data_IF_254207193167
#
_entry.id   IF_254207193167
#
_cell.length_a   1.000
_cell.length_b   1.000
_cell.length_c   1.000
_cell.angle_alpha   90.00
_cell.angle_beta   90.00
_cell.angle_gamma   90.00
#
_symmetry.space_group_name_H-M   'P 1'
#
loop_
_entity.id
_entity.type
_entity.pdbx_description
1 polymer ?
#
# COMPACT_ATOMS: atom_id res chain seq x y z
N UNK A 1 3.77 -13.06 -13.16
CA UNK A 1 3.74 -12.04 -13.20
C UNK A 1 4.44 -11.42 -11.84
N UNK A 2 5.05 -10.24 -11.60
CA UNK A 2 5.53 -9.52 -10.52
C UNK A 2 4.76 -8.64 -9.96
N UNK A 3 3.52 -9.57 -8.95
CA UNK A 3 2.68 -8.19 -8.38
C UNK A 3 2.55 -8.95 -7.25
N UNK A 4 1.45 -8.26 -6.63
CA UNK A 4 1.21 -8.11 -5.31
C UNK A 4 -0.93 -8.29 -5.94
N UNK A 5 -1.27 -9.19 -5.22
CA UNK A 5 -2.68 -10.02 -5.51
C UNK A 5 -3.53 -9.43 -4.31
N UNK A 6 -4.57 -8.98 -4.14
CA UNK A 6 -4.87 -7.85 -4.78
C UNK A 6 -3.38 -6.54 -4.75
N UNK A 7 -3.67 -5.66 -5.52
CA UNK A 7 -2.71 -4.28 -5.27
C UNK A 7 -3.15 -3.53 -4.76
N UNK A 8 -4.67 -3.09 -4.98
CA UNK A 8 -5.20 -2.16 -4.01
C UNK A 8 -6.38 -2.86 -2.86
N UNK A 9 -6.36 -2.71 -1.19
CA UNK A 9 -6.96 -3.28 -0.62
C UNK A 9 -7.01 -2.18 0.64
N UNK A 10 -8.44 -2.36 0.68
CA UNK A 10 -9.09 -1.37 2.20
C UNK A 10 -9.27 -2.08 2.93
N UNK A 11 -9.02 -1.70 4.54
CA UNK A 11 -9.57 -2.54 5.61
C UNK A 11 -10.17 -1.47 6.52
N UNK A 12 -10.19 -2.05 7.70
CA UNK A 12 -10.45 -1.08 8.96
C UNK A 12 -9.18 -1.19 9.95
N UNK A 13 -9.15 0.07 10.83
CA UNK A 13 -8.60 -0.15 12.05
C UNK A 13 -7.85 -1.07 12.67
N UNK A 14 -7.38 -2.41 13.04
CA UNK A 14 -7.24 -3.38 13.84
C UNK A 14 -7.32 -4.25 12.93
N UNK A 15 -7.98 -4.46 11.65
CA UNK A 15 -7.69 -5.74 10.68
C UNK A 15 -6.40 -6.37 10.40
N UNK A 16 -5.97 -7.49 10.43
CA UNK A 16 -4.78 -8.27 9.87
C UNK A 16 -4.28 -8.50 8.58
N UNK A 17 -3.43 -8.40 7.83
CA UNK A 17 -3.27 -8.87 6.55
C UNK A 17 -2.34 -9.86 6.33
N UNK A 18 -2.54 -10.81 6.04
CA UNK A 18 -1.78 -11.86 5.60
C UNK A 18 -1.08 -11.64 4.84
N UNK A 19 0.40 -11.40 4.51
CA UNK A 19 0.99 -11.25 3.11
C UNK A 19 1.79 -12.99 2.91
N UNK A 20 1.91 -13.82 2.11
CA UNK A 20 2.02 -14.65 1.42
C UNK A 20 3.00 -14.61 0.40
N UNK A 21 4.01 -15.47 0.02
CA UNK A 21 4.80 -15.60 -1.38
C UNK A 21 6.18 -14.80 -1.22
N UNK A 22 6.37 -14.62 0.34
CA UNK A 22 7.49 -13.36 0.42
C UNK A 22 8.79 -14.19 0.21
N UNK A 23 8.93 -15.24 -1.13
CA UNK A 23 10.57 -15.69 -1.25
C UNK A 23 11.11 -15.48 -2.65
N UNK A 24 12.40 -15.86 -1.97
CA UNK A 24 13.59 -15.58 -3.21
C UNK A 24 13.33 -13.78 -3.00
N UNK A 25 13.31 -13.29 -4.21
CA UNK A 25 13.64 -11.93 -4.65
C UNK A 25 12.17 -11.26 -4.79
N UNK A 26 11.28 -11.95 -4.17
CA UNK A 26 9.44 -11.05 -3.61
C UNK A 26 9.70 -10.88 -2.08
N UNK A 27 9.64 -9.78 -1.76
CA UNK A 27 9.63 -9.18 -0.20
C UNK A 27 8.27 -8.08 -0.17
N UNK A 28 8.28 -7.90 0.84
CA UNK A 28 7.01 -6.20 0.97
C UNK A 28 7.77 -5.75 2.08
N UNK A 29 8.22 -4.08 1.57
CA UNK A 29 8.46 -3.28 1.90
C UNK A 29 7.52 -2.06 1.96
N UNK A 30 7.66 -1.13 3.01
CA UNK A 30 7.06 0.13 3.10
C UNK A 30 8.09 1.00 2.03
N UNK A 31 6.90 1.90 0.85
CA UNK A 31 7.84 2.88 -0.02
C UNK A 31 7.74 3.59 1.27
N UNK A 32 8.84 4.40 1.04
CA UNK A 32 9.11 5.68 2.52
C UNK A 32 8.50 7.19 1.52
N UNK A 33 7.71 7.15 2.80
CA UNK A 33 6.85 8.44 3.21
C UNK A 33 5.25 7.94 2.72
N UNK A 34 5.29 7.06 2.48
CA UNK A 34 3.88 6.27 2.56
C UNK A 34 3.57 5.09 3.57
N UNK A 35 3.29 5.71 4.76
CA UNK A 35 3.07 5.34 5.89
C UNK A 35 2.38 6.26 7.04
N UNK A 36 1.62 6.10 7.91
CA UNK A 36 1.09 7.45 9.02
C UNK A 36 1.92 7.54 10.14
N UNK A 37 2.24 9.01 10.22
CA UNK A 37 3.48 9.23 11.12
C UNK A 37 4.00 8.16 12.43
N UNK A 38 4.99 8.03 12.98
CA UNK A 38 4.91 6.99 14.32
C UNK A 38 4.83 5.93 13.74
N UNK A 39 4.23 5.30 12.80
CA UNK A 39 4.05 3.76 12.23
C UNK A 39 5.29 2.90 12.40
N UNK A 40 5.57 1.95 12.44
CA UNK A 40 6.79 1.11 12.19
C UNK A 40 6.72 0.33 10.66
N UNK A 41 7.80 0.82 9.76
CA UNK A 41 7.12 0.07 8.35
C UNK A 41 7.48 -1.06 8.17
N UNK A 42 6.50 -1.31 7.40
CA UNK A 42 6.42 -3.01 6.89
C UNK A 42 7.94 -3.60 6.51
N UNK A 43 8.48 -4.55 7.18
CA UNK A 43 9.53 -4.97 6.27
C UNK A 43 9.48 -6.74 6.11
N UNK A 44 9.26 -6.90 4.92
CA UNK A 44 9.49 -8.84 4.91
C UNK A 44 10.48 -9.24 4.28
N UNK A 45 11.06 -10.31 4.35
CA UNK A 45 12.10 -11.39 3.44
C UNK A 45 11.99 -12.27 3.30
N UNK A 46 12.11 -13.68 3.00
CA UNK A 46 12.09 -14.88 2.72
C UNK A 46 11.57 -15.49 3.82
N UNK A 47 10.28 -15.67 3.84
CA UNK A 47 9.50 -16.67 4.47
C UNK A 47 8.06 -16.59 4.11
N UNK A 48 7.42 -17.75 4.29
CA UNK A 48 6.22 -17.99 3.50
C UNK A 48 5.08 -16.97 3.72
N UNK A 49 4.44 -16.68 5.17
CA UNK A 49 3.88 -16.37 5.32
C UNK A 49 3.82 -15.13 6.54
N UNK A 50 3.08 -14.05 6.50
CA UNK A 50 3.55 -12.92 7.87
C UNK A 50 2.18 -12.45 7.81
N UNK A 51 1.68 -12.04 9.11
CA UNK A 51 0.64 -11.91 9.57
C UNK A 51 0.80 -10.60 10.16
N UNK A 52 0.04 -9.29 9.70
CA UNK A 52 0.33 -7.73 10.19
C UNK A 52 -0.71 -7.15 10.37
N UNK A 53 -1.07 -6.56 11.71
CA UNK A 53 -2.02 -6.02 12.30
C UNK A 53 -1.77 -4.49 11.57
N UNK A 54 -3.10 -4.12 11.50
CA UNK A 54 -3.10 -2.68 11.04
C UNK A 54 -3.90 -1.44 11.72
N UNK A 55 -3.58 -0.80 12.96
CA UNK A 55 -4.35 -0.43 13.91
C UNK A 55 -4.40 0.94 13.57
N UNK A 56 -3.29 1.82 12.77
CA UNK A 56 -3.45 3.17 12.46
C UNK A 56 -4.18 3.81 10.91
N UNK A 57 -5.16 4.68 11.13
CA UNK A 57 -6.03 5.28 10.11
C UNK A 57 -4.69 5.51 9.17
N UNK A 58 -4.95 5.65 7.74
CA UNK A 58 -4.60 6.11 6.13
C UNK A 58 -3.86 5.10 5.73
N UNK A 59 -3.23 5.66 4.85
CA UNK A 59 -2.58 5.03 3.64
C UNK A 59 -1.26 4.50 3.50
N UNK A 60 -1.10 3.49 3.22
CA UNK A 60 -0.03 2.41 3.09
C UNK A 60 0.56 2.26 1.86
N UNK A 61 2.36 2.13 1.49
CA UNK A 61 2.47 2.13 -0.06
C UNK A 61 3.16 1.29 0.39
N UNK A 62 3.06 0.02 -0.06
CA UNK A 62 3.99 -1.53 -0.49
C UNK A 62 4.59 -1.59 -1.59
N UNK A 63 6.04 -2.28 -1.65
CA UNK A 63 6.76 -2.28 -2.76
C UNK A 63 7.34 -3.45 -2.66
N UNK A 64 7.77 -4.29 -3.98
CA UNK A 64 8.76 -5.22 -3.48
C UNK A 64 10.46 -4.25 -4.05
N UNK A 65 11.09 -5.02 -3.06
CA UNK A 65 12.92 -4.08 -3.40
C UNK A 65 13.00 -4.08 -4.51
N UNK A 66 12.98 -5.69 -4.95
CA UNK A 66 13.58 -5.83 -6.98
C UNK A 66 12.95 -5.27 -7.71
N UNK A 67 11.41 -6.01 -7.44
CA UNK A 67 10.21 -5.72 -8.62
C UNK A 67 9.38 -4.45 -8.84
N UNK A 68 9.93 -3.82 -8.12
CA UNK A 68 9.09 -2.50 -7.81
C UNK A 68 9.19 -1.30 -9.30
N UNK A 69 10.47 -1.70 -9.91
CA UNK A 69 11.08 -1.45 -10.99
C UNK A 69 9.99 -1.89 -12.27
N UNK A 70 9.47 -2.81 -12.50
CA UNK A 70 8.75 -3.60 -13.08
C UNK A 70 6.99 -3.53 -12.55
N UNK A 71 6.32 -2.72 -11.83
CA UNK A 71 4.94 -2.55 -11.37
C UNK A 71 4.65 -2.91 -9.97
N UNK A 72 5.39 -3.94 -9.52
CA UNK A 72 5.06 -4.54 -8.27
C UNK A 72 5.42 -3.96 -6.63
N UNK A 73 4.15 -3.25 -6.53
CA UNK A 73 3.53 -2.34 -5.42
C UNK A 73 2.10 -2.80 -5.55
N UNK A 74 2.30 -1.73 -4.14
CA UNK A 74 0.21 -2.00 -3.98
C UNK A 74 0.03 -1.21 -2.80
N UNK A 75 -1.39 -0.37 -2.95
CA UNK A 75 -1.64 0.71 -1.71
C UNK A 75 -2.82 -0.26 -0.99
N UNK A 76 -2.65 -0.01 0.38
CA UNK A 76 -3.64 -0.52 1.86
C UNK A 76 -3.95 0.50 1.99
N UNK A 77 -5.25 0.64 2.36
CA UNK A 77 -5.80 1.89 3.12
C UNK A 77 -6.55 1.37 4.31
N UNK A 78 -5.87 2.27 5.22
CA UNK A 78 -6.90 1.59 6.89
C UNK A 78 -7.42 2.84 7.28
N UNK A 79 -9.15 2.42 7.20
CA UNK A 79 -9.94 3.31 7.73
C UNK A 79 -10.04 4.42 6.82
N UNK A 80 -9.82 5.98 7.10
CA UNK A 80 -9.61 6.95 6.65
C UNK A 80 -8.13 7.15 5.77
N UNK A 81 -8.26 7.59 4.41
CA UNK A 81 -6.86 7.79 4.43
C UNK A 81 -6.45 9.49 4.75
N UNK A 82 -7.38 9.84 4.83
CA UNK A 82 -6.79 11.47 5.21
C UNK A 82 -5.50 11.94 5.75
N UNK A 83 -5.35 11.22 6.83
CA UNK A 83 -4.18 10.90 7.92
C UNK A 83 -3.37 11.61 7.23
N UNK A 84 -2.58 11.04 6.11
CA UNK A 84 -1.12 11.19 5.24
C UNK A 84 -1.37 11.14 3.25
N UNK A 85 -2.72 11.00 3.13
CA UNK A 85 -3.00 10.80 1.82
C UNK A 85 -1.87 12.16 0.98
N UNK A 86 -1.74 13.41 1.62
CA UNK A 86 -0.97 14.35 0.95
C UNK A 86 0.33 13.80 0.92
N UNK A 87 0.66 13.80 2.27
CA UNK A 87 2.32 13.06 2.43
C UNK A 87 2.89 11.79 1.07
N UNK A 88 1.86 10.97 0.81
CA UNK A 88 1.82 9.90 0.23
C UNK A 88 2.07 10.22 -0.92
N UNK A 89 1.03 10.67 -1.51
CA UNK A 89 1.93 11.74 -2.90
C UNK A 89 3.34 11.79 -2.92
N UNK A 90 3.77 12.30 -2.51
CA UNK A 90 5.28 12.60 -2.62
C UNK A 90 6.27 11.10 -2.33
N UNK A 91 6.09 10.17 -2.84
CA UNK A 91 6.14 9.06 -2.72
C UNK A 91 7.71 9.23 -3.97
N UNK A 92 8.85 8.45 -3.96
CA UNK A 92 9.95 8.41 -4.94
C UNK A 92 10.26 6.71 -5.33
N UNK A 93 9.25 6.75 -6.38
CA UNK A 93 9.40 5.48 -7.24
C UNK A 93 9.50 5.78 -8.34
N UNK A 94 9.89 5.11 -9.99
CA UNK A 94 10.21 5.51 -11.11
C UNK A 94 9.89 4.09 -11.73
N UNK A 95 9.83 4.44 -12.68
CA UNK A 95 9.49 3.45 -13.83
C UNK A 95 8.03 3.22 -13.75
N UNK A 96 7.33 1.78 -14.34
CA UNK A 96 6.69 1.27 -14.18
C UNK A 96 6.26 0.66 -12.25
N UNK A 97 6.89 1.24 -11.52
CA UNK A 97 6.35 1.75 -9.86
C UNK A 97 5.56 2.39 -10.01
N UNK A 98 6.08 3.82 -10.17
CA UNK A 98 5.85 5.20 -10.10
C UNK A 98 4.48 4.93 -10.82
N UNK A 99 4.37 5.04 -12.18
CA UNK A 99 2.60 4.75 -13.36
C UNK A 99 1.85 4.03 -12.04
N UNK A 100 2.07 2.68 -12.03
CA UNK A 100 1.20 1.60 -10.96
C UNK A 100 0.22 2.26 -10.01
N UNK A 101 1.58 2.60 -8.96
CA UNK A 101 1.33 3.55 -7.25
C UNK A 101 0.31 4.88 -7.80
N UNK A 102 0.87 5.66 -9.02
CA UNK A 102 -0.08 6.89 -9.30
C UNK A 102 -1.59 6.05 -9.82
N UNK A 103 -1.83 5.23 -10.58
CA UNK A 103 -2.95 4.48 -10.72
C UNK A 103 -3.98 3.75 -9.76
N UNK A 104 -3.27 3.70 -8.71
CA UNK A 104 -3.85 3.29 -7.50
C UNK A 104 -4.31 4.61 -6.40
N UNK A 105 -3.22 5.70 -6.46
CA UNK A 105 -3.98 6.74 -5.55
C UNK A 105 -5.13 7.67 -5.91
N UNK A 106 -4.92 6.96 -7.64
CA UNK A 106 -6.35 7.90 -8.30
C UNK A 106 -7.57 7.27 -8.17
N UNK A 107 -6.97 6.06 -8.27
CA UNK A 107 -8.41 4.90 -8.06
C UNK A 107 -9.16 5.24 -6.31
N UNK A 108 -8.08 5.28 -5.32
CA UNK A 108 -8.51 6.11 -3.91
C UNK A 108 -9.54 6.95 -4.08
N UNK A 109 -8.74 7.89 -5.21
CA UNK A 109 -9.38 9.45 -4.83
C UNK A 109 -10.79 9.42 -5.40
N UNK A 110 -11.04 8.50 -6.76
CA UNK A 110 -12.05 8.34 -7.23
C UNK A 110 -13.11 8.28 -6.14
N UNK A 111 -12.75 6.72 -5.53
CA UNK A 111 -13.64 5.92 -4.49
C UNK A 111 -14.10 7.22 -3.49
N UNK A 112 -12.80 7.42 -2.81
CA UNK A 112 -13.61 9.07 -2.10
C UNK A 112 -14.46 10.03 -2.14
N UNK A 113 -14.42 10.16 -3.65
CA UNK A 113 -15.06 11.05 -4.15
C UNK A 113 -16.94 10.80 -4.32
N UNK A 114 -16.65 9.46 -5.00
CA UNK A 114 -18.10 9.10 -4.84
C UNK A 114 -19.02 8.75 -3.29
N UNK A 115 -18.52 8.16 -2.50
CA UNK A 115 -18.68 8.31 -1.21
C UNK A 115 -18.95 9.39 -0.66
N UNK A 116 -18.30 10.84 -1.24
CA UNK A 116 -19.06 11.86 -0.66
C UNK A 116 -20.35 12.39 -1.43
N UNK A 117 -20.17 11.80 -2.75
CA UNK A 117 -21.66 11.79 -3.36
C UNK A 117 -22.75 11.23 -2.98
N UNK A 118 -22.40 9.77 -2.68
CA UNK A 118 -23.79 8.96 -2.40
C UNK A 118 -24.05 9.49 -1.02
N UNK A 119 -23.31 9.98 -0.01
CA UNK A 119 -24.00 10.29 1.31
C UNK A 119 -24.18 11.69 1.26
N UNK A 120 -24.58 12.35 0.30
CA UNK A 120 -25.24 13.56 0.30
C UNK A 120 -26.51 13.98 -0.83
#
# INVERSE_FOLDING_TARGET
MFRFEPDYLRIQPGDTVRFTGSMGQHTVTTVKGMLPEGVKPVEIHSIPSKDIKFDVPGVYGLKCRVHNRYGMVALLVVGDPSSNLQQARKFRLKRFGKKRMNELLHQLEHEEVEKLTVNN
#
